data_IF_322934757214
#
_entry.id   IF_322934757214
#
_cell.length_a   1.000
_cell.length_b   1.000
_cell.length_c   1.000
_cell.angle_alpha   90.00
_cell.angle_beta   90.00
_cell.angle_gamma   90.00
#
_symmetry.space_group_name_H-M   'P 1'
#
loop_
_entity.id
_entity.type
_entity.pdbx_description
1 polymer ?
#
# COMPACT_ATOMS: atom_id res chain seq x y z
N UNK A 1 30.44 59.57 30.86
CA UNK A 1 30.13 59.19 29.30
C UNK A 1 29.80 57.51 29.55
N UNK A 2 28.74 56.98 30.07
CA UNK A 2 28.20 55.19 29.66
C UNK A 2 27.70 54.82 28.93
N UNK A 3 28.53 54.02 27.97
CA UNK A 3 28.71 53.16 27.17
C UNK A 3 27.83 51.77 27.35
N UNK A 4 26.35 52.33 26.84
CA UNK A 4 25.46 50.93 26.48
C UNK A 4 26.04 49.59 25.80
N UNK A 5 25.97 48.53 26.43
CA UNK A 5 26.57 47.65 25.68
C UNK A 5 25.40 46.97 24.91
N UNK A 6 24.85 47.14 23.68
CA UNK A 6 23.68 46.10 23.18
C UNK A 6 23.79 44.81 23.04
N UNK A 7 23.70 44.20 23.60
CA UNK A 7 23.26 42.58 23.38
C UNK A 7 22.56 42.06 22.25
N UNK A 8 22.59 41.84 21.40
CA UNK A 8 22.05 41.20 20.32
C UNK A 8 21.88 39.61 20.81
N UNK A 9 20.96 39.19 20.77
CA UNK A 9 21.06 37.98 21.46
C UNK A 9 19.92 37.35 20.04
N UNK A 10 21.15 36.75 19.14
CA UNK A 10 20.56 36.07 17.77
C UNK A 10 20.33 34.27 18.23
N UNK A 11 19.09 34.83 18.43
CA UNK A 11 18.35 33.34 18.55
C UNK A 11 18.39 32.73 17.14
N UNK A 12 19.37 31.60 17.35
CA UNK A 12 19.37 30.34 15.97
C UNK A 12 18.04 29.68 16.35
N UNK A 13 17.27 29.55 15.50
CA UNK A 13 15.73 28.57 15.52
C UNK A 13 16.60 27.83 14.43
N UNK A 14 17.20 26.29 15.61
CA UNK A 14 17.52 25.57 14.53
C UNK A 14 16.19 25.00 14.50
N UNK A 15 15.89 25.09 12.84
CA UNK A 15 14.59 23.70 12.04
C UNK A 15 15.40 22.28 12.24
N UNK A 16 14.85 22.11 13.23
CA UNK A 16 15.45 20.18 13.27
C UNK A 16 13.92 19.71 12.05
N UNK A 17 14.99 19.53 11.20
CA UNK A 17 14.00 18.91 9.66
C UNK A 17 14.33 17.18 10.16
N UNK A 18 12.82 17.13 11.00
CA UNK A 18 12.82 15.90 11.48
C UNK A 18 12.18 15.11 10.13
N UNK A 19 13.32 13.72 9.54
CA UNK A 19 12.88 12.95 8.40
C UNK A 19 11.16 12.59 9.34
N UNK A 20 10.99 12.37 8.53
CA UNK A 20 9.39 11.69 8.74
C UNK A 20 9.29 10.22 8.36
N UNK A 21 8.32 9.66 9.38
CA UNK A 21 8.31 8.47 9.06
C UNK A 21 6.45 8.49 8.60
N UNK A 22 6.21 7.33 7.60
CA UNK A 22 5.56 6.93 6.95
C UNK A 22 5.26 5.72 7.04
N UNK A 23 4.40 4.75 7.28
CA UNK A 23 3.74 3.30 7.49
C UNK A 23 2.74 3.41 5.88
N UNK A 24 3.33 2.40 4.71
CA UNK A 24 2.63 2.45 4.01
C UNK A 24 2.09 1.19 3.43
N UNK A 25 0.92 0.90 3.17
CA UNK A 25 0.27 -0.74 3.07
C UNK A 25 -0.04 -0.88 1.55
N UNK A 26 0.29 -1.84 1.02
CA UNK A 26 -0.80 -2.58 0.03
C UNK A 26 -1.37 -3.86 0.57
N UNK A 27 -2.77 -3.78 -0.21
CA UNK A 27 -3.74 -5.24 0.45
C UNK A 27 -4.64 -5.79 -0.44
N UNK A 28 -4.16 -6.56 -1.24
CA UNK A 28 -5.40 -7.43 -2.45
C UNK A 28 -6.76 -7.85 -1.50
N UNK A 29 -7.84 -7.60 -1.83
CA UNK A 29 -8.91 -7.80 -0.44
C UNK A 29 -9.71 -8.94 -1.02
N UNK A 30 -9.19 -9.26 -2.55
CA UNK A 30 -9.75 -10.95 -2.79
C UNK A 30 -11.34 -10.60 -2.55
N UNK A 31 -11.88 -10.69 -4.64
CA UNK A 31 -13.45 -10.44 -4.78
C UNK A 31 -13.96 -11.94 -4.23
N UNK A 32 -15.68 -12.03 -4.15
CA UNK A 32 -16.30 -13.12 -4.33
C UNK A 32 -15.66 -14.01 -5.29
N UNK A 33 -15.89 -14.18 -6.74
CA UNK A 33 -15.50 -14.98 -7.34
C UNK A 33 -14.17 -15.64 -6.88
N UNK A 34 -13.40 -15.19 -6.66
CA UNK A 34 -11.74 -15.48 -5.76
C UNK A 34 -11.98 -16.41 -5.01
N UNK A 35 -13.09 -15.94 -3.85
CA UNK A 35 -13.24 -17.04 -2.75
C UNK A 35 -13.98 -17.82 -3.20
N UNK A 36 -14.46 -17.95 -4.02
CA UNK A 36 -15.30 -19.66 -4.63
C UNK A 36 -14.49 -20.43 -5.21
N UNK A 37 -13.02 -19.91 -6.23
CA UNK A 37 -11.74 -20.37 -6.69
C UNK A 37 -11.28 -21.43 -5.21
N UNK A 38 -10.62 -20.44 -4.36
CA UNK A 38 -9.56 -20.47 -3.75
C UNK A 38 -10.05 -21.11 -2.12
N UNK A 39 -11.14 -20.43 -1.62
CA UNK A 39 -12.21 -20.58 -0.12
C UNK A 39 -12.81 -21.71 -0.33
N UNK A 40 -12.34 -22.08 1.23
CA UNK A 40 -13.84 -23.23 1.90
C UNK A 40 -15.28 -22.79 2.20
N UNK A 41 -15.82 -21.84 2.06
CA UNK A 41 -16.55 -21.02 2.01
C UNK A 41 -16.85 -20.74 3.57
N UNK A 42 -16.30 -21.11 4.07
CA UNK A 42 -15.82 -19.81 5.56
C UNK A 42 -14.71 -18.87 5.45
N UNK A 43 -14.08 -18.76 4.03
CA UNK A 43 -13.38 -17.52 3.53
C UNK A 43 -14.04 -16.77 3.32
N UNK A 44 -15.45 -16.22 2.72
CA UNK A 44 -16.50 -15.46 2.51
C UNK A 44 -16.13 -14.10 2.82
N UNK A 45 -16.40 -12.73 2.25
CA UNK A 45 -16.19 -11.80 2.74
C UNK A 45 -16.98 -11.66 4.03
N UNK A 46 -18.33 -11.86 3.97
CA UNK A 46 -19.55 -11.98 5.11
C UNK A 46 -18.54 -11.97 6.36
N UNK A 47 -17.32 -13.16 6.52
CA UNK A 47 -16.75 -13.68 7.68
C UNK A 47 -15.36 -12.78 8.10
N UNK A 48 -14.68 -12.34 7.14
CA UNK A 48 -13.81 -12.28 6.69
C UNK A 48 -13.37 -10.28 6.99
N UNK A 49 -14.79 -9.46 6.55
CA UNK A 49 -14.50 -8.56 6.92
C UNK A 49 -14.31 -7.74 7.99
N UNK A 50 -14.52 -8.18 9.26
CA UNK A 50 -14.62 -7.56 10.48
C UNK A 50 -13.08 -7.71 10.83
N UNK A 51 -12.49 -8.93 10.56
CA UNK A 51 -11.47 -9.10 11.29
C UNK A 51 -10.21 -8.67 10.29
N UNK A 52 -10.61 -8.07 9.04
CA UNK A 52 -9.98 -7.00 7.79
C UNK A 52 -9.65 -5.66 8.70
N UNK A 53 -11.12 -5.49 9.58
CA UNK A 53 -11.37 -4.11 9.51
C UNK A 53 -10.27 -3.83 11.41
N UNK A 54 -10.31 -4.46 11.73
CA UNK A 54 -9.59 -4.73 13.31
C UNK A 54 -8.33 -4.91 12.57
N UNK A 55 -7.55 -5.68 11.72
CA UNK A 55 -6.17 -6.19 11.82
C UNK A 55 -5.69 -4.74 11.28
N UNK A 56 -6.33 -3.41 10.20
CA UNK A 56 -5.75 -2.56 9.58
C UNK A 56 -5.56 -1.40 10.86
N UNK A 57 -7.44 -1.72 12.01
CA UNK A 57 -6.85 -0.19 12.86
C UNK A 57 -6.06 -0.61 13.72
N UNK A 58 -5.62 -2.01 14.20
CA UNK A 58 -4.73 -1.88 15.33
C UNK A 58 -3.36 -1.99 14.06
N UNK A 59 -3.00 -2.34 13.14
CA UNK A 59 -1.57 -2.02 12.18
C UNK A 59 -2.19 -0.22 12.11
N UNK A 60 -2.53 0.41 11.94
CA UNK A 60 -2.81 1.99 11.60
C UNK A 60 -1.31 2.37 10.84
N UNK A 61 -1.49 1.70 9.37
CA UNK A 61 -0.70 2.26 8.33
C UNK A 61 -1.72 3.57 7.95
N UNK A 62 -0.15 4.74 7.52
CA UNK A 62 -0.82 6.09 7.31
C UNK A 62 -1.54 6.04 5.89
N UNK A 63 -1.23 5.08 5.17
CA UNK A 63 -1.61 4.85 3.53
C UNK A 63 -1.94 3.54 3.69
N UNK A 64 -2.80 2.84 3.12
CA UNK A 64 -3.19 1.70 2.01
C UNK A 64 -3.85 1.66 1.19
N UNK A 65 -3.38 1.10 -0.01
CA UNK A 65 -3.90 0.89 -1.11
C UNK A 65 -4.78 -0.58 -1.09
N UNK A 66 -5.90 -0.09 -1.90
CA UNK A 66 -6.79 -1.36 -2.19
C UNK A 66 -7.15 -2.11 -3.41
N UNK A 67 -6.76 -3.53 -3.40
CA UNK A 67 -6.97 -4.26 -5.04
C UNK A 67 -8.19 -5.26 -4.58
N UNK A 68 -8.26 -5.75 -6.13
CA UNK A 68 -9.43 -6.69 -6.27
C UNK A 68 -10.36 -6.59 -5.27
N UNK A 69 -11.51 -5.98 -5.50
CA UNK A 69 -12.47 -5.77 -4.69
C UNK A 69 -13.12 -5.39 -5.60
N UNK A 70 -14.59 -5.46 -5.00
CA UNK A 70 -16.26 -5.05 -5.34
C UNK A 70 -16.74 -3.64 -4.65
N UNK A 71 -17.37 -2.85 -5.38
CA UNK A 71 -17.75 -1.86 -4.53
C UNK A 71 -18.72 -2.00 -3.33
N UNK A 72 -19.19 -2.85 -3.23
CA UNK A 72 -19.91 -3.32 -1.63
C UNK A 72 -18.21 -3.70 -0.73
N UNK A 73 -17.43 -4.00 -1.05
CA UNK A 73 -16.70 -4.70 -0.24
C UNK A 73 -15.82 -3.11 -0.06
N UNK A 74 -15.42 -2.37 -0.66
CA UNK A 74 -14.65 -0.68 -0.54
C UNK A 74 -15.73 0.07 0.08
N UNK A 75 -17.09 0.18 -0.32
CA UNK A 75 -17.98 0.50 0.59
C UNK A 75 -18.12 0.45 2.35
N UNK A 76 -17.86 -0.88 2.66
CA UNK A 76 -18.28 -1.19 3.44
C UNK A 76 -16.57 -1.30 4.52
N UNK A 77 -15.58 -1.04 3.82
CA UNK A 77 -14.21 -0.91 4.19
C UNK A 77 -14.63 0.73 4.59
N UNK A 78 -14.76 1.64 3.25
CA UNK A 78 -15.06 3.25 3.79
C UNK A 78 -15.84 3.35 4.96
N UNK A 79 -16.67 2.89 5.26
CA UNK A 79 -17.79 2.95 6.29
C UNK A 79 -17.14 2.54 7.73
N UNK A 80 -16.57 1.07 7.62
CA UNK A 80 -15.88 0.62 8.97
C UNK A 80 -14.81 1.01 9.39
N UNK A 81 -13.78 1.56 8.69
CA UNK A 81 -12.58 2.01 8.99
C UNK A 81 -12.90 3.37 9.14
N UNK A 82 -13.21 3.74 10.39
CA UNK A 82 -13.22 5.19 10.72
C UNK A 82 -12.09 5.60 11.25
N UNK A 83 -11.14 5.57 11.18
CA UNK A 83 -10.02 6.18 11.44
C UNK A 83 -8.90 6.74 10.03
N UNK A 84 -9.33 6.83 9.11
CA UNK A 84 -8.91 6.80 7.50
C UNK A 84 -10.65 7.37 6.98
N UNK A 85 -9.68 7.90 5.78
CA UNK A 85 -10.27 8.99 5.01
C UNK A 85 -10.22 8.07 3.80
N UNK A 86 -10.95 8.27 2.75
CA UNK A 86 -10.77 7.39 1.17
C UNK A 86 -10.46 8.69 0.04
N UNK A 87 -9.35 8.57 -0.73
CA UNK A 87 -9.08 8.83 -2.18
C UNK A 87 -9.34 7.61 -3.29
N UNK A 88 -10.28 7.26 -3.82
CA UNK A 88 -10.71 6.42 -4.85
C UNK A 88 -10.39 4.90 -3.93
N UNK A 89 -9.72 3.96 -3.90
CA UNK A 89 -9.58 3.12 -3.08
C UNK A 89 -8.18 3.05 -2.36
N UNK A 90 -7.83 4.19 -2.40
CA UNK A 90 -6.29 4.69 -1.36
C UNK A 90 -7.27 5.21 -0.01
N UNK A 91 -7.09 4.39 1.45
CA UNK A 91 -7.26 4.25 2.38
C UNK A 91 -5.89 5.62 2.82
N UNK A 92 -6.35 6.33 3.43
CA UNK A 92 -5.38 7.39 4.36
C UNK A 92 -5.42 7.85 5.58
N UNK A 93 -4.59 7.69 6.62
CA UNK A 93 -5.39 8.18 7.92
C UNK A 93 -5.63 9.51 8.20
N UNK A 94 -6.65 10.05 9.02
CA UNK A 94 -7.23 11.18 8.99
C UNK A 94 -6.24 12.11 9.86
N UNK A 95 -4.84 11.92 10.29
CA UNK A 95 -3.60 12.67 10.29
C UNK A 95 -3.10 13.12 9.23
N UNK A 96 -3.68 12.50 8.37
CA UNK A 96 -3.08 13.44 6.64
C UNK A 96 -3.94 13.66 5.80
N UNK A 97 -3.68 15.30 5.24
CA UNK A 97 -4.30 15.69 4.56
C UNK A 97 -4.37 15.37 3.14
N UNK A 98 -5.55 15.73 2.31
CA UNK A 98 -5.67 15.29 1.02
C UNK A 98 -5.59 16.89 0.05
N UNK A 99 -4.65 16.70 -0.72
CA UNK A 99 -4.69 17.88 -1.28
C UNK A 99 -5.87 17.74 -2.80
N UNK A 100 -5.31 16.61 -3.61
CA UNK A 100 -6.07 16.08 -4.75
C UNK A 100 -6.27 14.28 -4.94
N UNK A 101 -6.63 13.73 -5.73
CA UNK A 101 -6.66 12.75 -6.03
C UNK A 101 -7.75 12.42 -7.36
N UNK A 102 -7.24 11.01 -7.77
CA UNK A 102 -8.04 10.85 -9.45
C UNK A 102 -8.35 9.41 -9.70
N UNK A 103 -8.20 9.05 -11.26
CA UNK A 103 -8.17 8.06 -11.45
C UNK A 103 -7.32 8.25 -13.13
N UNK A 104 -6.19 7.38 -13.36
CA UNK A 104 -5.47 7.33 -14.47
C UNK A 104 -6.37 6.60 -15.49
N UNK A 105 -7.51 7.00 -16.16
CA UNK A 105 -8.64 6.74 -17.05
C UNK A 105 -8.64 5.60 -18.43
N UNK A 106 -6.79 5.88 -18.85
CA UNK A 106 -6.47 5.36 -20.18
C UNK A 106 -5.12 3.91 -19.31
N UNK A 107 -5.40 3.44 -18.63
CA UNK A 107 -5.22 2.23 -18.73
C UNK A 107 -5.32 0.74 -19.14
N UNK A 108 -4.45 -0.03 -19.78
CA UNK A 108 -5.05 -0.71 -20.45
C UNK A 108 -5.77 -1.66 -19.94
N UNK A 109 -6.61 -2.59 -20.44
CA UNK A 109 -7.69 -3.50 -20.27
C UNK A 109 -7.58 -4.29 -19.06
N UNK A 110 -8.31 -4.32 -18.06
CA UNK A 110 -7.72 -5.45 -17.07
C UNK A 110 -6.72 -4.62 -15.88
N UNK A 111 -6.67 -3.96 -16.17
CA UNK A 111 -5.67 -2.80 -15.27
C UNK A 111 -6.16 -1.44 -14.77
N UNK A 112 -5.94 -1.05 -13.96
CA UNK A 112 -6.60 0.11 -12.98
C UNK A 112 -5.61 0.67 -12.05
N UNK A 113 -5.56 2.22 -12.04
CA UNK A 113 -4.64 2.87 -11.67
C UNK A 113 -5.43 4.02 -10.45
N UNK A 114 -5.54 4.22 -9.14
CA UNK A 114 -5.70 5.74 -9.13
C UNK A 114 -4.42 6.41 -8.60
N UNK A 115 -4.52 7.54 -7.64
CA UNK A 115 -3.80 8.43 -7.19
C UNK A 115 -4.14 9.16 -6.41
N UNK A 116 -4.07 9.64 -5.28
CA UNK A 116 -3.53 10.78 -3.91
C UNK A 116 -2.61 11.69 -4.10
N UNK A 117 -2.54 12.75 -4.07
CA UNK A 117 -1.58 13.69 -3.74
C UNK A 117 -1.73 14.14 -2.16
N UNK A 118 -0.92 13.85 -1.11
CA UNK A 118 -1.13 13.94 0.59
C UNK A 118 0.13 15.05 0.96
N UNK A 119 -0.50 15.01 2.13
CA UNK A 119 0.80 15.75 3.27
C UNK A 119 0.43 15.53 4.25
N UNK A 120 2.04 14.99 5.06
CA UNK A 120 2.05 14.74 6.41
C UNK A 120 2.73 16.21 7.03
N UNK A 121 2.29 16.45 7.67
CA UNK A 121 3.30 17.82 8.47
C UNK A 121 3.97 18.54 8.11
N UNK A 122 3.64 19.12 6.44
CA UNK A 122 4.00 20.04 6.11
C UNK A 122 4.43 19.50 4.80
N UNK A 123 5.04 17.92 4.64
CA UNK A 123 5.16 17.29 3.77
C UNK A 123 4.37 16.87 2.34
N UNK A 124 4.32 17.25 1.35
CA UNK A 124 3.58 16.76 0.22
C UNK A 124 4.23 15.30 -0.91
N UNK A 125 3.44 14.32 -0.13
CA UNK A 125 4.00 13.16 -1.40
C UNK A 125 2.72 12.97 -2.43
N UNK A 126 3.08 12.08 -3.41
CA UNK A 126 2.17 10.98 -4.42
C UNK A 126 1.70 9.51 -3.91
N UNK A 127 0.63 9.16 -3.64
CA UNK A 127 0.49 7.76 -3.97
C UNK A 127 0.08 7.44 -4.91
N UNK A 128 0.07 6.37 -5.77
CA UNK A 128 -0.68 5.88 -6.59
C UNK A 128 -1.05 3.96 -6.44
N UNK A 129 -1.55 3.92 -6.78
CA UNK A 129 -2.27 2.49 -6.10
C UNK A 129 -2.88 1.60 -7.63
N UNK A 130 -2.31 0.52 -7.64
CA UNK A 130 -2.16 -0.06 -9.02
C UNK A 130 -3.07 -1.50 -8.67
N UNK A 131 -3.61 -1.99 -9.82
CA UNK A 131 -4.35 -3.54 -9.91
C UNK A 131 -3.62 -3.80 -11.54
N UNK A 132 -2.98 -4.58 -11.72
CA UNK A 132 -2.80 -4.55 -13.38
C UNK A 132 -3.59 -6.24 -13.67
N UNK A 133 -3.45 -6.11 -14.76
CA UNK A 133 -4.07 -7.44 -15.83
C UNK A 133 -2.92 -9.09 -15.53
N UNK A 134 -3.16 -10.19 -15.19
CA UNK A 134 -2.51 -10.78 -14.93
C UNK A 134 -1.78 -11.71 -16.45
N UNK A 135 -2.34 -10.69 -17.56
CA UNK A 135 -1.55 -11.09 -19.01
C UNK A 135 -0.36 -9.97 -19.07
N UNK A 136 0.40 -10.91 -19.11
CA UNK A 136 2.11 -10.52 -19.07
C UNK A 136 2.05 -9.06 -19.71
N UNK A 137 1.48 -8.94 -21.34
CA UNK A 137 1.84 -7.72 -22.32
C UNK A 137 1.08 -6.83 -21.72
N UNK A 138 0.09 -7.09 -21.29
CA UNK A 138 -1.37 -6.29 -20.50
C UNK A 138 0.06 -5.50 -19.26
N UNK A 139 0.05 -6.11 -18.25
CA UNK A 139 0.87 -5.63 -17.52
C UNK A 139 1.82 -4.72 -17.41
N UNK A 140 3.01 -5.41 -18.74
CA UNK A 140 4.14 -4.33 -19.18
C UNK A 140 3.67 -3.27 -19.97
N UNK A 141 2.43 -3.33 -20.00
CA UNK A 141 2.22 -2.14 -21.25
C UNK A 141 1.48 -1.12 -19.91
N UNK A 142 0.61 -1.94 -18.77
CA UNK A 142 0.18 -1.25 -17.96
C UNK A 142 1.70 -0.25 -17.17
N UNK A 143 2.59 -0.98 -17.02
CA UNK A 143 3.79 -0.64 -16.05
C UNK A 143 4.34 0.66 -16.72
N UNK A 144 3.98 0.58 -18.29
CA UNK A 144 4.74 1.64 -19.51
C UNK A 144 3.81 2.47 -18.89
N UNK A 145 2.32 3.02 -19.13
CA UNK A 145 1.64 3.96 -18.84
C UNK A 145 1.09 4.33 -17.73
N UNK A 146 1.31 3.21 -16.61
CA UNK A 146 1.70 4.19 -15.25
C UNK A 146 3.11 5.00 -14.91
N UNK A 147 3.87 4.87 -15.47
CA UNK A 147 5.23 5.83 -15.52
C UNK A 147 5.06 7.06 -16.01
N UNK A 148 4.31 6.92 -17.69
CA UNK A 148 4.32 8.08 -18.08
C UNK A 148 2.92 9.03 -17.35
N UNK A 149 2.13 8.22 -16.64
CA UNK A 149 1.28 8.44 -15.69
C UNK A 149 1.59 9.59 -14.66
N UNK A 150 2.61 8.98 -14.06
CA UNK A 150 3.06 9.68 -12.79
C UNK A 150 3.81 10.79 -13.20
N UNK A 151 4.65 10.74 -14.71
CA UNK A 151 5.32 12.01 -15.43
C UNK A 151 4.53 13.29 -15.56
N UNK A 152 3.42 12.64 -16.07
CA UNK A 152 2.17 13.93 -16.17
C UNK A 152 1.57 14.39 -15.29
N UNK A 153 1.41 13.84 -13.65
CA UNK A 153 0.33 14.13 -12.78
C UNK A 153 1.54 14.86 -11.43
N UNK A 154 2.81 14.06 -11.58
CA UNK A 154 3.75 14.51 -10.45
C UNK A 154 4.73 15.12 -11.10
N UNK A 155 4.14 16.46 -12.04
CA UNK A 155 4.98 17.61 -12.79
C UNK A 155 6.06 18.13 -11.72
N UNK A 156 6.07 18.05 -10.49
CA UNK A 156 6.96 19.14 -9.34
C UNK A 156 8.12 17.96 -9.23
N UNK A 157 7.82 16.83 -9.21
CA UNK A 157 9.09 15.55 -8.54
C UNK A 157 8.64 15.28 -7.42
N UNK A 158 7.33 15.24 -7.18
CA UNK A 158 7.42 14.91 -5.12
C UNK A 158 7.92 13.44 -4.75
N UNK A 159 8.25 13.11 -3.44
CA UNK A 159 8.22 11.95 -3.32
C UNK A 159 6.64 11.34 -3.62
N UNK A 160 7.27 10.19 -4.26
CA UNK A 160 6.38 9.45 -4.74
C UNK A 160 6.06 8.02 -4.76
N UNK A 161 4.85 7.18 -3.69
CA UNK A 161 5.23 5.68 -3.48
C UNK A 161 4.02 5.18 -4.94
N UNK A 162 4.09 3.73 -4.89
CA UNK A 162 3.22 2.94 -5.65
C UNK A 162 3.02 1.46 -4.59
N UNK A 163 1.75 1.32 -4.31
CA UNK A 163 1.24 0.56 -4.01
C UNK A 163 0.39 -0.23 -5.19
N UNK A 164 0.47 -1.60 -4.94
CA UNK A 164 -0.14 -2.62 -5.61
C UNK A 164 -0.06 -3.98 -5.93
N UNK A 165 -1.20 -4.31 -6.66
CA UNK A 165 -0.89 -5.98 -7.58
C UNK A 165 -0.36 -5.57 -8.96
N UNK A 166 0.66 -6.45 -8.93
CA UNK A 166 1.57 -6.23 -10.87
C UNK A 166 0.52 -7.40 -11.28
N UNK A 167 -0.62 -7.68 -11.14
CA UNK A 167 -0.79 -9.32 -11.89
C UNK A 167 -0.03 -10.02 -12.21
N UNK A 168 1.63 -10.21 -12.06
CA UNK A 168 2.55 -10.87 -12.44
C UNK A 168 3.67 -11.09 -11.60
N UNK A 169 4.53 -11.83 -11.46
CA UNK A 169 5.68 -12.26 -10.74
C UNK A 169 6.52 -11.04 -10.73
N UNK A 170 7.80 -10.99 -9.83
CA UNK A 170 8.62 -9.94 -9.86
C UNK A 170 9.76 -10.60 -10.98
N UNK A 171 9.53 -11.55 -11.25
CA UNK A 171 10.20 -12.31 -12.37
C UNK A 171 10.19 -11.94 -14.21
N UNK A 172 9.41 -10.73 -13.69
CA UNK A 172 8.36 -10.34 -15.53
C UNK A 172 8.88 -9.07 -15.68
N UNK A 173 8.76 -8.93 -16.87
CA UNK A 173 9.34 -7.08 -17.16
C UNK A 173 7.99 -5.82 -16.82
N UNK A 174 7.01 -6.50 -16.58
CA UNK A 174 6.37 -5.50 -15.75
C UNK A 174 7.24 -4.56 -14.22
N UNK A 175 7.62 -5.75 -13.68
CA UNK A 175 8.50 -4.84 -12.63
C UNK A 175 9.30 -4.11 -12.53
N UNK A 176 10.42 -5.33 -13.98
CA UNK A 176 11.55 -4.48 -14.33
C UNK A 176 11.62 -3.07 -14.58
N UNK A 177 10.31 -3.19 -15.51
CA UNK A 177 9.88 -1.76 -16.43
C UNK A 177 9.68 -0.66 -15.03
N UNK A 178 8.93 -1.27 -14.00
CA UNK A 178 8.74 -0.26 -12.59
C UNK A 178 10.46 0.41 -11.69
N UNK A 179 10.97 -1.05 -11.45
CA UNK A 179 11.95 -0.70 -11.10
C UNK A 179 13.62 -0.14 -11.66
N UNK A 180 13.27 -0.09 -13.20
CA UNK A 180 13.49 1.29 -13.74
C UNK A 180 14.27 2.71 -13.22
N UNK A 181 13.18 3.18 -12.28
CA UNK A 181 12.57 4.16 -12.00
C UNK A 181 12.69 4.34 -10.24
N UNK A 182 11.65 3.37 -9.84
CA UNK A 182 11.82 3.47 -8.49
C UNK A 182 11.96 2.13 -7.84
N UNK A 183 12.23 2.37 -6.65
CA UNK A 183 13.33 1.51 -5.68
C UNK A 183 12.07 0.13 -5.15
N UNK A 184 11.90 -0.85 -5.13
CA UNK A 184 11.14 -1.58 -4.33
C UNK A 184 11.67 -1.95 -3.26
N UNK A 185 10.71 -1.70 -1.97
CA UNK A 185 10.66 -1.29 -0.74
C UNK A 185 11.19 -2.97 0.00
N UNK A 186 10.96 -3.32 -0.61
CA UNK A 186 11.30 -4.93 -0.12
C UNK A 186 12.96 -5.51 -0.62
N UNK A 187 13.65 -4.85 -1.17
CA UNK A 187 14.90 -5.01 -1.93
C UNK A 187 15.39 -3.99 -1.23
N UNK A 188 15.26 -2.65 -0.62
CA UNK A 188 15.77 -1.65 -0.03
C UNK A 188 15.75 -1.47 1.28
N UNK A 189 15.10 -2.52 2.15
CA UNK A 189 14.59 -2.09 3.39
C UNK A 189 15.87 -2.99 4.12
N UNK A 190 16.27 -2.45 5.12
CA UNK A 190 16.99 -2.74 6.25
C UNK A 190 16.69 -4.05 6.95
N UNK A 191 15.59 -3.81 7.27
CA UNK A 191 14.63 -5.18 8.35
C UNK A 191 13.81 -5.49 7.19
N UNK A 192 13.21 -7.04 7.15
CA UNK A 192 12.51 -7.99 6.49
C UNK A 192 11.78 -8.79 7.52
N UNK A 193 10.60 -8.38 6.99
CA UNK A 193 9.95 -9.51 8.12
C UNK A 193 9.25 -10.58 7.46
N UNK A 194 9.46 -10.93 6.03
CA UNK A 194 9.32 -11.52 5.49
C UNK A 194 9.88 -11.86 4.11
N UNK A 195 10.43 -13.00 3.72
CA UNK A 195 11.37 -13.37 2.26
C UNK A 195 10.73 -14.09 1.25
N UNK A 196 9.17 -14.41 1.23
CA UNK A 196 8.57 -15.54 0.41
C UNK A 196 7.32 -14.76 -0.30
N UNK A 197 6.48 -15.49 -0.85
CA UNK A 197 5.42 -15.31 -1.97
C UNK A 197 4.82 -14.00 -1.27
N UNK A 198 4.02 -13.35 -1.96
CA UNK A 198 2.71 -12.69 -1.24
C UNK A 198 1.51 -13.12 -1.72
N UNK A 199 1.36 -14.45 -2.34
CA UNK A 199 0.07 -15.08 -2.44
C UNK A 199 -0.15 -16.63 -1.85
N UNK A 200 -1.27 -16.46 -0.78
CA UNK A 200 -1.58 -17.59 -0.15
C UNK A 200 -2.87 -18.70 -0.80
N UNK A 201 -3.47 -18.16 -1.52
CA UNK A 201 -5.30 -19.08 -1.70
C UNK A 201 -5.68 -19.38 -0.80
N UNK A 202 -5.80 -18.56 0.02
CA UNK A 202 -6.25 -19.13 1.87
C UNK A 202 -5.78 -20.35 2.20
N UNK A 203 -4.98 -20.97 1.50
CA UNK A 203 -4.09 -22.34 2.46
C UNK A 203 -2.82 -22.02 3.24
N UNK A 204 -3.41 -22.97 4.48
CA UNK A 204 -2.89 -22.27 5.77
C UNK A 204 -1.45 -23.23 5.63
N UNK A 205 -1.63 -24.46 4.76
CA UNK A 205 -0.82 -25.18 4.80
C UNK A 205 0.47 -24.53 3.78
N UNK A 206 0.05 -24.22 2.81
CA UNK A 206 1.14 -23.40 1.62
C UNK A 206 2.27 -23.09 2.46
N UNK A 207 3.36 -23.55 1.66
CA UNK A 207 4.96 -22.85 1.48
C UNK A 207 5.19 -21.78 0.33
N UNK A 208 4.03 -21.25 0.21
CA UNK A 208 3.94 -20.12 -0.45
C UNK A 208 4.89 -19.55 -1.36
N UNK A 209 5.54 -20.39 -1.96
CA UNK A 209 7.03 -20.16 -2.73
C UNK A 209 7.30 -18.06 -3.10
N UNK A 210 8.27 -18.12 -4.27
CA UNK A 210 8.80 -17.02 -3.87
C UNK A 210 8.21 -15.96 -4.84
N UNK A 211 7.00 -16.04 -5.66
CA UNK A 211 6.32 -15.42 -6.53
C UNK A 211 5.94 -13.66 -5.31
N UNK A 212 6.37 -12.87 -5.99
CA UNK A 212 5.68 -11.45 -5.28
C UNK A 212 5.03 -10.86 -6.36
N UNK A 213 3.79 -10.84 -6.39
CA UNK A 213 2.74 -10.25 -6.82
C UNK A 213 2.15 -8.83 -6.25
N UNK A 214 2.66 -8.51 -5.04
CA UNK A 214 2.37 -7.49 -4.03
C UNK A 214 3.53 -6.71 -4.12
N UNK A 215 3.07 -5.27 -4.21
CA UNK A 215 4.29 -4.75 -3.84
C UNK A 215 4.07 -3.38 -3.46
N UNK A 216 5.40 -2.74 -2.56
CA UNK A 216 5.27 -1.14 -2.28
C UNK A 216 6.55 -0.52 -3.02
N UNK A 217 6.55 -0.07 -4.12
CA UNK A 217 7.64 0.64 -4.63
C UNK A 217 7.75 2.48 -4.03
N UNK A 218 9.11 2.57 -3.90
CA UNK A 218 9.08 4.49 -3.75
C UNK A 218 9.84 4.99 -4.71
N UNK A 219 9.84 6.35 -4.65
CA UNK A 219 10.92 7.30 -5.27
C UNK A 219 12.67 6.83 -4.80
N UNK A 220 13.35 7.18 -5.80
CA UNK A 220 14.81 6.41 -5.32
C UNK A 220 15.47 7.37 -3.98
N UNK A 221 15.31 8.10 -3.56
CA UNK A 221 15.64 8.98 -2.73
C UNK A 221 14.92 8.86 -1.23
N UNK A 222 13.86 8.17 -1.39
CA UNK A 222 13.15 7.43 -0.31
C UNK A 222 14.28 6.83 0.61
N UNK A 223 14.69 7.00 1.84
CA UNK A 223 15.19 6.01 2.46
C UNK A 223 14.03 4.78 3.25
N UNK A 224 14.20 3.26 2.98
CA UNK A 224 13.46 2.41 3.96
C UNK A 224 13.64 1.95 4.69
N UNK A 225 13.20 2.02 5.56
CA UNK A 225 13.47 1.53 7.20
C UNK A 225 13.43 0.31 7.30
N UNK A 226 12.04 -0.87 6.88
CA UNK A 226 12.00 -1.86 7.10
C UNK A 226 10.81 -2.20 6.08
N UNK A 227 10.53 -3.16 5.71
CA UNK A 227 9.49 -3.90 4.72
C UNK A 227 8.92 -5.14 5.40
N UNK A 228 7.50 -5.72 4.80
CA UNK A 228 7.27 -6.81 5.86
C UNK A 228 5.72 -7.77 5.23
N UNK A 229 5.76 -8.50 5.25
CA UNK A 229 4.32 -9.35 4.76
C UNK A 229 3.42 -9.29 6.56
N UNK A 230 2.16 -9.07 6.81
CA UNK A 230 1.27 -9.41 7.85
C UNK A 230 1.10 -10.31 7.97
N UNK A 231 1.64 -11.84 8.22
CA UNK A 231 1.57 -12.74 8.20
C UNK A 231 0.10 -13.46 9.13
N UNK A 232 -0.17 -12.80 9.30
CA UNK A 232 -1.09 -12.99 10.86
C UNK A 232 -2.34 -13.37 10.34
N UNK A 233 -3.40 -14.68 10.85
CA UNK A 233 -4.63 -15.11 10.97
C UNK A 233 -5.14 -14.66 11.99
N UNK A 234 -6.46 -15.13 11.43
CA UNK A 234 -7.87 -14.98 12.73
C UNK A 234 -8.52 -16.19 12.60
N UNK A 235 -9.28 -16.29 14.14
CA UNK A 235 -9.94 -17.11 14.00
C UNK A 235 -11.38 -17.09 14.28
N UNK A 236 -12.02 -17.46 13.20
CA UNK A 236 -13.43 -17.65 13.07
C UNK A 236 -14.24 -18.72 13.78
N UNK A 237 -15.23 -17.86 14.41
CA UNK A 237 -16.25 -19.13 14.70
C UNK A 237 -17.09 -20.02 14.16
N UNK A 238 -16.91 -21.07 13.70
CA UNK A 238 -17.65 -21.60 13.04
C UNK A 238 -19.40 -21.87 14.31
N UNK A 239 -20.33 -22.82 12.94
CA UNK A 239 -21.64 -22.88 13.25
C UNK A 239 -21.82 -24.02 14.62
N UNK A 240 -20.59 -24.92 14.30
CA UNK A 240 -20.75 -25.65 15.66
C UNK A 240 -20.41 -24.96 17.06
N UNK A 241 -19.49 -24.27 17.00
CA UNK A 241 -19.14 -23.55 18.20
C UNK A 241 -17.35 -23.31 18.19
N UNK A 242 -16.69 -24.00 17.25
CA UNK A 242 -15.28 -24.30 17.10
C UNK A 242 -15.05 -23.14 16.48
N UNK A 243 -13.38 -22.78 16.55
CA UNK A 243 -12.58 -22.02 15.96
C UNK A 243 -11.83 -22.45 15.03
N UNK A 244 -12.10 -21.93 13.61
CA UNK A 244 -10.88 -22.43 12.59
C UNK A 244 -10.18 -21.22 12.29
N UNK A 245 -8.81 -21.20 12.05
CA UNK A 245 -8.05 -20.26 11.83
C UNK A 245 -7.78 -20.27 10.23
N UNK A 246 -7.84 -18.93 9.78
CA UNK A 246 -8.25 -18.24 8.29
C UNK A 246 -6.97 -16.94 8.11
N UNK A 247 -6.76 -17.10 6.61
CA UNK A 247 -6.51 -16.07 6.19
C UNK A 247 -7.30 -14.61 5.95
N UNK A 248 -6.61 -13.65 6.00
CA UNK A 248 -7.50 -12.50 5.58
C UNK A 248 -7.74 -11.91 4.03
N UNK A 249 -7.11 -12.69 3.20
CA UNK A 249 -7.10 -12.62 2.12
C UNK A 249 -6.32 -14.20 1.09
N UNK A 250 -6.71 -13.88 0.09
CA UNK A 250 -5.90 -14.47 -0.97
C UNK A 250 -4.01 -14.48 -0.76
N UNK A 251 -3.98 -13.21 -0.76
CA UNK A 251 -2.74 -12.36 -0.58
C UNK A 251 -2.39 -11.93 0.93
N UNK A 252 -1.15 -12.00 1.35
CA UNK A 252 -0.72 -11.07 2.76
C UNK A 252 -0.71 -9.46 2.26
N UNK A 253 -0.84 -9.01 2.82
CA UNK A 253 -0.92 -7.47 2.96
C UNK A 253 0.93 -7.24 2.99
N UNK A 254 1.24 -6.26 1.98
CA UNK A 254 2.64 -5.92 2.15
C UNK A 254 2.86 -4.22 2.71
N UNK A 255 3.63 -4.35 3.53
CA UNK A 255 3.94 -3.50 4.69
C UNK A 255 5.17 -2.63 4.52
N UNK A 256 5.73 -1.04 4.02
CA UNK A 256 6.83 -0.56 4.46
C UNK A 256 6.78 0.79 5.53
N UNK A 257 7.22 0.75 6.12
CA UNK A 257 8.40 1.72 7.11
C UNK A 257 9.18 2.66 6.31
N UNK A 258 9.06 4.08 5.79
CA UNK A 258 9.72 4.62 5.04
C UNK A 258 10.05 5.91 5.69
N UNK A 259 11.12 6.69 5.45
CA UNK A 259 11.41 8.47 5.53
C UNK A 259 11.28 9.13 4.33
N UNK A 260 10.16 10.13 4.49
CA UNK A 260 10.44 11.17 4.33
C UNK A 260 11.07 12.13 4.14
N UNK A 261 11.88 12.51 2.58
CA UNK A 261 13.35 13.40 2.67
C UNK A 261 12.84 14.88 3.39
#
# INVERSE_FOLDING_TARGET
MKRLLSFITITLMAFCVYAQNLYIGSFYVTTPEEETLYGDGGDKWTTRRTYICDLFSFEQPDVLGLQSYTDVQLSFLKTRMTGYNAAEDILYNRALELDTCGIVSDMPEGSTCSWARLRKEGKTFYVFNICFSTEVSVAYSSATRLRTAIEEINTEGLPCFITGNLGVDSAKTAYSRITGKYNDCYSKASVKSAEYGTRNNFDLANNHGNERYDFVFASRNIVVNSYGQLQSTYFAKESDGSYKRRHFSTHFPVMAKVKLP
#
